data_IF_653228659510
#
_entry.id   IF_653228659510
#
_cell.length_a   1.000
_cell.length_b   1.000
_cell.length_c   1.000
_cell.angle_alpha   90.00
_cell.angle_beta   90.00
_cell.angle_gamma   90.00
#
_symmetry.space_group_name_H-M   'P 1'
#
loop_
_entity.id
_entity.type
_entity.pdbx_description
1 polymer ?
#
# COMPACT_ATOMS: atom_id res chain seq x y z
N UNK A 1 39.53 -0.18 -37.66
CA UNK A 1 38.82 -0.66 -37.34
C UNK A 1 38.56 -0.76 -35.43
N UNK A 2 37.74 0.68 -34.85
CA UNK A 2 37.05 0.85 -33.78
C UNK A 2 36.12 0.94 -33.89
N UNK A 3 34.94 0.74 -34.65
CA UNK A 3 33.42 0.83 -34.75
C UNK A 3 32.53 -0.55 -33.85
N UNK A 4 33.26 -1.40 -33.77
CA UNK A 4 32.54 -3.03 -33.24
C UNK A 4 32.40 -2.96 -32.21
N UNK A 5 33.88 -2.58 -31.40
CA UNK A 5 33.73 -2.48 -30.02
C UNK A 5 33.05 -1.62 -28.84
N UNK A 6 32.49 -0.53 -29.70
CA UNK A 6 31.81 0.70 -28.89
C UNK A 6 30.13 0.20 -28.80
N UNK A 7 29.91 0.12 -30.07
CA UNK A 7 28.62 -0.61 -30.84
C UNK A 7 27.99 -1.73 -29.64
N UNK A 8 28.68 -3.14 -29.70
CA UNK A 8 28.88 -4.18 -28.63
C UNK A 8 28.04 -3.71 -27.57
N UNK A 9 29.01 -2.75 -26.67
CA UNK A 9 28.93 -2.16 -25.14
C UNK A 9 27.19 -1.52 -25.23
N UNK A 10 27.37 -0.22 -26.12
CA UNK A 10 26.08 0.26 -26.05
C UNK A 10 24.88 -0.55 -26.66
N UNK A 11 25.00 -1.80 -27.04
CA UNK A 11 23.72 -2.66 -26.98
C UNK A 11 23.63 -3.31 -25.75
N UNK A 12 24.48 -4.09 -25.20
CA UNK A 12 25.03 -4.42 -23.38
C UNK A 12 23.86 -3.56 -22.10
N UNK A 13 24.25 -2.16 -22.43
CA UNK A 13 23.62 -1.11 -21.61
C UNK A 13 22.28 -0.75 -22.14
N UNK A 14 21.75 -1.00 -23.16
CA UNK A 14 20.13 -0.80 -23.37
C UNK A 14 19.88 -1.63 -22.89
N UNK A 15 20.03 -3.47 -22.83
CA UNK A 15 19.56 -4.71 -22.87
C UNK A 15 19.37 -4.32 -20.86
N UNK A 16 20.28 -3.60 -20.57
CA UNK A 16 20.31 -3.59 -19.06
C UNK A 16 19.42 -2.61 -18.70
N UNK A 17 18.99 -1.64 -19.02
CA UNK A 17 18.29 -0.48 -18.88
C UNK A 17 16.81 -0.83 -19.25
N UNK A 18 16.86 -1.47 -20.15
CA UNK A 18 15.37 -2.20 -20.65
C UNK A 18 14.92 -3.46 -19.36
N UNK A 19 15.47 -4.27 -18.78
CA UNK A 19 15.52 -4.96 -18.23
C UNK A 19 15.29 -4.23 -16.52
N UNK A 20 16.19 -3.55 -16.28
CA UNK A 20 15.68 -2.30 -14.70
C UNK A 20 14.65 -1.83 -15.22
N UNK A 21 14.01 -1.56 -16.18
CA UNK A 21 12.61 -0.69 -16.23
C UNK A 21 11.40 -1.76 -16.07
N UNK A 22 11.73 -3.07 -16.71
CA UNK A 22 11.11 -4.18 -16.54
C UNK A 22 10.64 -4.22 -15.55
N UNK A 23 11.83 -4.74 -14.34
CA UNK A 23 11.18 -4.87 -13.02
C UNK A 23 10.75 -4.04 -12.04
N UNK A 24 10.99 -2.47 -12.47
CA UNK A 24 10.45 -1.41 -11.46
C UNK A 24 8.86 -1.47 -12.10
N UNK A 25 8.47 -1.51 -12.72
CA UNK A 25 6.86 -1.63 -13.56
C UNK A 25 6.20 -3.08 -12.65
N UNK A 26 6.77 -4.00 -12.87
CA UNK A 26 6.42 -5.21 -11.82
C UNK A 26 6.04 -4.75 -10.29
N UNK A 27 6.53 -4.02 -10.01
CA UNK A 27 6.66 -3.92 -8.41
C UNK A 27 5.46 -2.63 -8.59
N UNK A 28 5.52 -2.33 -9.41
CA UNK A 28 4.62 -0.67 -9.24
C UNK A 28 3.28 -1.57 -9.25
N UNK A 29 2.98 -2.16 -10.79
CA UNK A 29 1.73 -2.44 -10.65
C UNK A 29 1.39 -3.49 -9.64
N UNK A 30 1.98 -4.31 -9.04
CA UNK A 30 0.86 -5.24 -8.21
C UNK A 30 0.08 -5.11 -7.12
N UNK A 31 0.78 -3.62 -6.56
CA UNK A 31 -0.15 -2.98 -5.37
C UNK A 31 -0.84 -2.07 -5.73
N UNK A 32 -1.21 -1.61 -6.98
CA UNK A 32 -2.43 -1.03 -7.35
C UNK A 32 -3.84 -1.96 -7.83
N UNK A 33 -3.14 -2.98 -8.86
CA UNK A 33 -4.10 -4.09 -9.16
C UNK A 33 -5.07 -5.06 -8.11
N UNK A 34 -3.81 -4.64 -6.44
CA UNK A 34 -4.15 -5.73 -5.58
C UNK A 34 -5.50 -4.33 -4.69
N UNK A 35 -5.00 -3.36 -4.39
CA UNK A 35 -6.03 -2.25 -3.71
C UNK A 35 -7.74 -2.56 -4.96
N UNK A 36 -7.49 -2.30 -6.49
CA UNK A 36 -8.72 -2.15 -7.14
C UNK A 36 -9.38 -3.69 -6.93
N UNK A 37 -8.59 -5.02 -6.47
CA UNK A 37 -9.68 -6.14 -6.59
C UNK A 37 -9.68 -6.30 -5.41
N UNK A 38 -9.42 -5.76 -3.78
CA UNK A 38 -10.10 -5.81 -2.82
C UNK A 38 -11.45 -4.89 -2.83
N UNK A 39 -11.26 -3.66 -3.51
CA UNK A 39 -12.61 -2.71 -3.75
C UNK A 39 -13.58 -3.65 -4.28
N UNK A 40 -13.54 -4.36 -4.94
CA UNK A 40 -14.19 -5.00 -6.02
C UNK A 40 -15.15 -6.39 -4.40
N UNK A 41 -13.61 -6.63 -4.12
CA UNK A 41 -14.30 -7.91 -3.30
C UNK A 41 -15.29 -6.83 -2.32
N UNK A 42 -14.74 -6.07 -1.67
CA UNK A 42 -15.79 -5.14 -0.47
C UNK A 42 -17.28 -4.62 -1.30
N UNK A 43 -17.15 -4.34 -2.56
CA UNK A 43 -18.40 -4.33 -2.88
C UNK A 43 -19.39 -5.19 -3.15
N UNK A 44 -18.55 -6.46 -3.21
CA UNK A 44 -19.49 -8.20 -3.73
C UNK A 44 -19.71 -8.67 -2.27
N UNK A 45 -19.40 -8.49 -1.17
CA UNK A 45 -19.08 -8.46 -0.07
C UNK A 45 -20.60 -8.62 1.02
N UNK A 46 -21.15 -9.50 1.36
CA UNK A 46 -22.68 -9.59 1.96
C UNK A 46 -22.67 -9.59 3.41
N UNK A 47 -21.40 -10.38 3.73
CA UNK A 47 -21.13 -10.05 5.65
C UNK A 47 -20.50 -9.28 5.50
N UNK A 48 -20.33 -8.79 6.85
CA UNK A 48 -19.69 -7.44 7.59
C UNK A 48 -18.55 -8.25 8.08
N UNK A 49 -18.47 -9.10 8.46
CA UNK A 49 -16.84 -9.69 8.87
C UNK A 49 -16.35 -9.61 7.77
N UNK A 50 -16.55 -9.97 6.65
CA UNK A 50 -16.02 -10.23 5.23
C UNK A 50 -15.38 -8.62 5.02
N UNK A 51 -16.19 -7.78 4.91
CA UNK A 51 -15.66 -6.47 5.06
C UNK A 51 -14.93 -6.09 5.76
N UNK A 52 -15.01 -6.50 6.81
CA UNK A 52 -14.04 -6.19 7.99
C UNK A 52 -11.92 -6.74 7.77
N UNK A 53 -12.29 -7.67 7.17
CA UNK A 53 -11.01 -8.19 6.90
C UNK A 53 -10.70 -7.71 5.25
N UNK A 54 -11.45 -7.25 4.33
CA UNK A 54 -11.17 -6.65 3.37
C UNK A 54 -10.46 -5.48 3.74
N UNK A 55 -11.09 -4.43 4.25
CA UNK A 55 -10.92 -3.40 4.78
C UNK A 55 -9.21 -2.91 5.54
N UNK A 56 -9.41 -4.45 6.55
CA UNK A 56 -7.83 -4.14 7.19
C UNK A 56 -6.38 -4.49 6.20
N UNK A 57 -6.95 -5.66 5.26
CA UNK A 57 -5.73 -5.88 3.70
C UNK A 57 -5.58 -4.66 3.51
N UNK A 58 -6.38 -3.94 3.23
CA UNK A 58 -6.84 -2.19 2.20
C UNK A 58 -5.66 -1.50 3.11
N UNK A 59 -5.76 -1.70 4.45
CA UNK A 59 -5.14 -0.44 5.43
C UNK A 59 -3.51 -1.17 5.04
N UNK A 60 -3.22 -2.78 5.62
CA UNK A 60 -2.09 -2.70 5.38
C UNK A 60 -0.98 -2.66 4.54
N UNK A 61 -1.69 -2.73 3.23
CA UNK A 61 -1.18 -2.61 1.63
C UNK A 61 -0.68 -1.23 1.81
N UNK A 62 -2.20 -0.31 2.39
CA UNK A 62 -1.43 1.49 1.81
C UNK A 62 -0.64 1.85 3.22
N UNK A 63 -0.09 0.98 3.90
CA UNK A 63 0.26 1.87 5.32
C UNK A 63 1.43 2.36 5.13
N UNK A 64 2.48 2.17 4.33
CA UNK A 64 3.19 2.87 3.98
C UNK A 64 3.50 3.78 2.33
N UNK A 65 2.55 3.77 1.93
CA UNK A 65 2.87 4.25 0.22
C UNK A 65 1.11 5.53 0.18
N UNK A 66 0.12 5.34 1.19
CA UNK A 66 -0.81 6.45 1.01
C UNK A 66 -1.24 6.58 2.48
N UNK A 67 -0.96 7.09 3.78
CA UNK A 67 -1.41 6.88 4.85
C UNK A 67 -2.86 7.83 5.45
N UNK A 68 -3.32 8.75 4.31
CA UNK A 68 -4.59 8.95 3.95
C UNK A 68 -5.68 7.89 3.85
N UNK A 69 -5.18 7.20 3.02
CA UNK A 69 -5.98 5.80 2.39
C UNK A 69 -5.74 5.05 3.69
N UNK A 70 -4.55 4.56 3.72
CA UNK A 70 -4.48 4.01 5.60
C UNK A 70 -5.49 4.18 6.78
N UNK A 71 -5.51 5.38 6.95
CA UNK A 71 -6.53 5.80 7.78
C UNK A 71 -7.85 5.45 7.26
N UNK A 72 -8.07 5.99 6.83
CA UNK A 72 -9.50 5.60 5.81
C UNK A 72 -10.25 4.49 5.83
N UNK A 73 -9.56 3.24 5.64
CA UNK A 73 -9.14 1.89 5.42
C UNK A 73 -9.33 1.26 7.05
N UNK A 74 -8.49 1.56 7.97
CA UNK A 74 -8.38 1.22 9.37
C UNK A 74 -9.69 1.80 9.72
N UNK A 75 -9.75 3.37 9.67
CA UNK A 75 -11.42 3.64 9.73
C UNK A 75 -12.69 3.09 9.99
N UNK A 76 -12.81 2.27 8.31
CA UNK A 76 -14.18 1.90 7.88
C UNK A 76 -13.92 0.29 8.55
N UNK A 77 -13.03 -0.42 8.44
CA UNK A 77 -12.57 -1.64 9.46
C UNK A 77 -13.46 -1.85 11.22
N UNK A 78 -12.65 -0.63 11.79
CA UNK A 78 -12.59 -0.05 13.04
C UNK A 78 -14.29 0.20 13.55
N UNK A 79 -14.76 0.95 12.37
CA UNK A 79 -16.24 1.20 12.77
C UNK A 79 -17.27 -0.02 12.73
N UNK A 80 -17.18 -0.77 11.70
CA UNK A 80 -17.78 -2.65 11.64
C UNK A 80 -17.25 -2.99 12.62
N UNK A 81 -16.09 -3.29 12.91
CA UNK A 81 -15.97 -4.17 13.89
C UNK A 81 -16.54 -4.01 15.28
N UNK A 82 -16.30 -2.59 15.24
CA UNK A 82 -17.12 -1.46 17.17
C UNK A 82 -18.55 -2.31 16.96
N UNK A 83 -19.59 -1.98 15.81
CA UNK A 83 -20.47 -2.50 15.86
C UNK A 83 -20.97 -3.80 15.52
N UNK A 84 -20.37 -4.95 15.38
CA UNK A 84 -20.30 -6.11 15.29
C UNK A 84 -19.94 -6.72 16.79
N UNK A 85 -18.89 -5.45 17.03
CA UNK A 85 -18.30 -6.67 18.62
C UNK A 85 -17.34 -7.65 18.35
N UNK A 86 -16.28 -7.16 17.38
CA UNK A 86 -15.44 -8.04 17.06
C UNK A 86 -14.73 -7.84 17.11
N UNK A 87 -13.79 -8.65 18.48
CA UNK A 87 -12.96 -7.76 19.22
C UNK A 87 -11.58 -7.72 18.80
N UNK A 88 -11.31 -8.91 18.34
CA UNK A 88 -9.55 -8.82 17.50
C UNK A 88 -9.38 -7.87 16.90
N UNK A 89 -10.55 -7.59 15.60
CA UNK A 89 -10.49 -6.63 14.32
C UNK A 89 -10.34 -5.20 15.28
N UNK A 90 -11.38 -5.06 16.61
CA UNK A 90 -11.43 -3.66 17.22
C UNK A 90 -9.89 -3.70 17.99
N UNK A 91 -9.33 -4.53 18.52
CA UNK A 91 -7.90 -4.33 19.02
C UNK A 91 -6.66 -4.21 17.92
N UNK A 92 -6.93 -4.39 16.86
CA UNK A 92 -6.50 -3.99 15.46
C UNK A 92 -6.23 -2.63 15.23
N UNK A 93 -7.33 -2.17 15.03
CA UNK A 93 -8.16 -0.82 14.62
C UNK A 93 -7.73 0.42 15.50
N UNK A 94 -7.54 -0.06 16.66
CA UNK A 94 -6.79 1.03 17.40
C UNK A 94 -5.38 0.81 17.46
N UNK A 95 -5.03 -0.02 17.49
CA UNK A 95 -3.57 -0.22 16.57
C UNK A 95 -2.81 0.45 15.55
N UNK A 96 -3.85 0.31 14.74
CA UNK A 96 -3.68 0.89 13.47
C UNK A 96 -4.14 2.43 13.50
N UNK A 97 -5.07 2.59 14.15
CA UNK A 97 -5.31 4.27 14.85
C UNK A 97 -3.97 4.90 15.65
N UNK A 98 -3.38 4.60 16.28
CA UNK A 98 -2.22 4.99 17.40
C UNK A 98 -1.20 4.81 15.90
N UNK A 99 -0.97 4.24 15.44
CA UNK A 99 0.28 4.18 14.16
C UNK A 99 -0.09 5.84 12.88
N UNK A 100 -1.25 5.53 12.72
CA UNK A 100 -1.95 7.22 12.16
C UNK A 100 -1.86 8.13 13.07
N UNK A 101 -1.91 8.06 14.17
CA UNK A 101 -1.40 9.44 15.20
C UNK A 101 0.10 9.71 15.35
N UNK A 102 0.93 8.75 15.54
CA UNK A 102 2.34 8.80 15.99
C UNK A 102 2.85 9.08 14.33
N UNK A 103 2.37 8.57 13.54
CA UNK A 103 3.32 9.01 11.85
C UNK A 103 2.81 10.95 11.86
N UNK A 104 1.25 10.90 12.16
CA UNK A 104 1.02 12.81 12.14
C UNK A 104 2.01 13.57 12.53
N UNK A 105 2.02 12.94 14.40
CA UNK A 105 2.52 13.99 15.08
C UNK A 105 3.93 14.02 15.01
N UNK A 106 4.75 13.20 14.02
CA UNK A 106 6.35 12.64 13.75
C UNK A 106 6.64 13.44 12.76
N UNK A 107 5.27 13.63 12.08
CA UNK A 107 5.76 14.73 10.16
C UNK A 107 5.75 15.89 10.88
N UNK A 108 4.96 16.37 12.06
CA UNK A 108 5.03 17.83 12.20
C UNK A 108 5.87 18.48 13.28
N UNK A 109 6.87 17.69 14.28
CA UNK A 109 7.73 17.64 14.65
C UNK A 109 8.86 17.83 13.95
N UNK A 110 9.26 17.21 12.67
CA UNK A 110 9.76 17.39 11.89
C UNK A 110 10.08 18.59 10.81
N UNK A 111 8.49 19.31 10.37
CA UNK A 111 8.34 20.10 9.63
C UNK A 111 8.80 21.30 10.78
N UNK A 112 8.82 21.31 11.51
CA UNK A 112 8.89 22.62 12.88
C UNK A 112 10.73 22.42 13.21
N UNK A 113 11.04 21.71 12.75
CA UNK A 113 13.01 21.61 12.99
C UNK A 113 13.46 21.43 11.86
N UNK A 114 12.76 21.98 10.79
CA UNK A 114 13.92 22.24 9.67
C UNK A 114 13.52 23.38 8.86
#
# INVERSE_FOLDING_TARGET
MKNVSLTFNIKKWLVLIVFLKLSIGLFAQNLQYQEDSLLILIKKAKVDTTKIHLYENLADILEYQNTDKFREYTYKALNISLKHKVKESIRNGYHNYLTVIFTKVLMQTVCINI
#
